data_IF_584019355835
#
_entry.id   IF_584019355835
#
_cell.length_a   1.000
_cell.length_b   1.000
_cell.length_c   1.000
_cell.angle_alpha   90.00
_cell.angle_beta   90.00
_cell.angle_gamma   90.00
#
_symmetry.space_group_name_H-M   'P 1'
#
loop_
_entity.id
_entity.type
_entity.pdbx_description
1 polymer ?
#
# COMPACT_ATOMS: atom_id res chain seq x y z
N UNK A 1 -14.60 -14.26 3.79
CA UNK A 1 -15.49 -12.91 3.92
C UNK A 1 -15.09 -11.47 4.22
N UNK A 2 -14.26 -11.42 5.14
CA UNK A 2 -13.76 -10.37 5.75
C UNK A 2 -11.97 -9.73 4.96
N UNK A 3 -11.90 -10.70 4.51
CA UNK A 3 -10.59 -10.75 3.66
C UNK A 3 -10.39 -10.03 2.66
N UNK A 4 -11.85 -10.04 1.72
CA UNK A 4 -11.86 -9.40 0.64
C UNK A 4 -12.32 -8.36 0.61
N UNK A 5 -13.41 -8.14 0.97
CA UNK A 5 -13.50 -6.73 1.39
C UNK A 5 -12.59 -5.68 1.54
N UNK A 6 -11.78 -6.32 2.53
CA UNK A 6 -10.25 -5.57 2.92
C UNK A 6 -9.49 -5.35 1.64
N UNK A 7 -9.38 -6.06 0.90
CA UNK A 7 -8.29 -6.16 -0.19
C UNK A 7 -9.24 -4.58 -1.26
N UNK A 8 -10.49 -4.76 -1.24
CA UNK A 8 -11.11 -3.99 -2.04
C UNK A 8 -10.72 -2.76 -1.70
N UNK A 9 -10.88 -2.22 -0.55
CA UNK A 9 -11.18 -0.94 0.48
C UNK A 9 -9.65 -0.30 -0.02
N UNK A 10 -8.74 -1.26 0.18
CA UNK A 10 -6.86 -0.81 0.25
C UNK A 10 -7.19 -0.61 -1.35
N UNK A 11 -7.81 -1.44 -2.62
CA UNK A 11 -7.36 -0.90 -4.12
C UNK A 11 -8.21 0.65 -4.46
N UNK A 12 -9.19 0.80 -3.79
CA UNK A 12 -9.92 2.04 -4.17
C UNK A 12 -9.34 2.69 -3.48
N UNK A 13 -8.56 3.35 -2.43
CA UNK A 13 -7.80 4.14 -1.91
C UNK A 13 -6.35 4.34 -2.68
N UNK A 14 -5.99 3.07 -3.05
CA UNK A 14 -4.72 3.02 -4.07
C UNK A 14 -5.03 3.56 -5.13
N UNK A 15 -6.09 3.12 -6.28
CA UNK A 15 -6.18 4.29 -7.15
C UNK A 15 -6.89 5.86 -7.26
N UNK A 16 -7.05 6.33 -5.90
CA UNK A 16 -7.40 7.77 -5.46
C UNK A 16 -5.58 8.23 -5.17
N UNK A 17 -4.81 7.50 -5.43
CA UNK A 17 -2.63 8.11 -4.82
C UNK A 17 -2.85 9.42 -6.12
N UNK A 18 -2.13 10.29 -5.74
CA UNK A 18 -1.97 11.18 -6.57
C UNK A 18 -0.94 10.73 -7.39
N UNK A 19 -0.14 10.98 -8.87
CA UNK A 19 0.27 10.59 -9.69
C UNK A 19 2.19 11.42 -9.43
N UNK A 20 2.23 11.91 -7.76
CA UNK A 20 2.98 12.62 -7.66
C UNK A 20 4.11 12.28 -7.26
N UNK A 21 5.63 12.79 -6.74
CA UNK A 21 6.65 12.45 -6.02
C UNK A 21 6.47 12.37 -4.19
N UNK A 22 6.85 11.97 -3.45
CA UNK A 22 6.38 10.85 -1.90
C UNK A 22 6.95 10.22 -1.29
N UNK A 23 6.31 10.85 0.21
CA UNK A 23 6.52 9.36 1.12
C UNK A 23 5.21 8.77 1.14
N UNK A 24 4.93 7.14 1.45
CA UNK A 24 4.03 6.53 1.71
C UNK A 24 4.25 5.60 3.10
N UNK A 25 3.29 5.47 3.75
CA UNK A 25 3.41 4.70 4.69
C UNK A 25 1.97 3.83 5.18
N UNK A 26 3.04 2.36 5.50
CA UNK A 26 1.40 1.51 5.46
C UNK A 26 1.22 0.99 6.90
N UNK A 27 0.50 0.70 7.60
CA UNK A 27 0.23 0.38 8.92
C UNK A 27 -0.70 -0.52 9.24
N UNK A 28 -0.54 -1.35 10.12
CA UNK A 28 -1.04 -2.66 10.76
C UNK A 28 -2.39 -2.32 11.22
N UNK A 29 -3.33 -3.47 11.54
CA UNK A 29 -4.45 -3.57 12.46
C UNK A 29 -4.33 -2.52 13.81
N UNK A 30 -3.08 -2.63 14.73
CA UNK A 30 -2.98 -1.36 15.57
C UNK A 30 -2.94 -0.10 15.59
N UNK A 31 -2.82 0.33 13.97
CA UNK A 31 -2.36 1.48 13.74
C UNK A 31 -0.98 1.76 13.96
N UNK A 32 0.24 0.34 14.21
CA UNK A 32 1.88 0.81 14.05
C UNK A 32 1.97 0.99 12.35
N UNK A 33 2.98 1.71 12.34
CA UNK A 33 3.86 1.72 10.99
C UNK A 33 4.52 0.69 11.01
N UNK A 34 4.21 -0.04 9.95
CA UNK A 34 4.70 -1.37 9.21
C UNK A 34 6.08 -1.10 8.10
N UNK A 35 5.88 -0.64 7.43
CA UNK A 35 7.01 -0.11 6.16
C UNK A 35 6.43 1.40 6.21
N UNK A 36 7.89 2.17 5.51
CA UNK A 36 7.70 3.63 4.87
C UNK A 36 8.70 3.14 3.61
N UNK A 37 8.38 4.15 3.04
CA UNK A 37 8.72 4.12 1.32
C UNK A 37 8.66 5.70 0.87
N UNK A 38 10.09 5.80 -0.32
CA UNK A 38 9.30 6.98 -0.77
C UNK A 38 9.36 6.71 -2.19
N UNK A 39 8.82 7.87 -3.12
CA UNK A 39 8.45 7.48 -4.45
C UNK A 39 8.46 8.44 -5.38
N UNK A 40 8.86 8.21 -6.79
CA UNK A 40 8.74 9.29 -7.86
C UNK A 40 7.50 9.52 -7.91
N UNK A 41 6.44 8.16 -8.34
CA UNK A 41 5.25 8.69 -8.75
C UNK A 41 3.96 8.02 -7.49
N UNK A 42 3.60 8.16 -6.51
CA UNK A 42 2.85 7.41 -5.52
C UNK A 42 2.01 6.35 -5.99
N UNK A 43 1.10 6.74 -6.68
CA UNK A 43 0.37 5.68 -7.60
C UNK A 43 0.79 5.00 -7.97
N UNK A 44 1.49 4.84 -8.94
CA UNK A 44 2.38 3.51 -9.49
C UNK A 44 3.44 2.75 -8.82
N UNK A 45 3.86 3.56 -7.32
CA UNK A 45 5.04 2.91 -6.95
C UNK A 45 4.10 1.81 -5.72
N UNK A 46 2.37 2.42 -5.51
CA UNK A 46 1.86 1.50 -4.32
C UNK A 46 1.26 0.58 -4.98
N UNK A 47 0.51 0.85 -5.95
CA UNK A 47 -0.10 -0.18 -6.86
C UNK A 47 0.67 -1.65 -7.60
N UNK A 48 1.82 -1.32 -7.39
CA UNK A 48 2.96 -2.85 -7.73
C UNK A 48 2.67 -3.52 -6.28
N UNK A 49 2.33 -3.05 -5.45
CA UNK A 49 2.73 -4.23 -3.89
C UNK A 49 0.96 -4.48 -4.15
N UNK A 50 0.54 -4.65 -5.03
CA UNK A 50 -0.87 -5.20 -5.41
C UNK A 50 -1.28 -5.99 -6.14
N UNK A 51 0.01 -6.26 -7.17
CA UNK A 51 0.43 -6.55 -9.00
C UNK A 51 0.37 -7.71 -8.27
N UNK A 52 -0.14 -8.88 -8.88
CA UNK A 52 -0.01 -10.60 -8.47
C UNK A 52 1.27 -11.11 -8.72
N UNK A 53 1.51 -10.61 -10.27
CA UNK A 53 3.15 -11.48 -11.31
C UNK A 53 4.41 -11.39 -10.33
N UNK A 54 5.00 -10.23 -9.76
CA UNK A 54 6.54 -10.36 -9.18
C UNK A 54 6.63 -9.62 -7.85
N UNK A 55 5.93 -10.72 -6.87
CA UNK A 55 6.06 -10.48 -5.24
C UNK A 55 7.07 -11.12 -4.89
N UNK A 56 8.12 -10.88 -4.19
CA UNK A 56 8.97 -12.07 -3.21
C UNK A 56 8.18 -11.88 -1.45
N UNK A 57 8.31 -13.15 -1.11
CA UNK A 57 7.79 -13.53 -0.35
C UNK A 57 7.52 -12.74 0.80
N UNK A 58 8.44 -11.85 0.95
CA UNK A 58 9.03 -10.69 1.75
C UNK A 58 7.38 -9.46 1.30
N UNK A 59 7.60 -9.04 0.46
CA UNK A 59 6.37 -8.43 0.00
C UNK A 59 5.25 -9.05 0.27
N UNK A 60 4.69 -10.03 -0.51
CA UNK A 60 3.63 -10.91 0.24
C UNK A 60 2.89 -10.56 1.79
N UNK A 61 3.78 -11.37 2.23
CA UNK A 61 3.79 -11.17 4.21
C UNK A 61 3.31 -9.42 4.59
N UNK A 62 4.60 -8.29 3.78
CA UNK A 62 4.24 -7.21 3.96
C UNK A 62 3.00 -6.91 3.79
N UNK A 63 2.08 -7.33 2.45
CA UNK A 63 0.95 -6.93 1.90
C UNK A 63 -0.07 -7.45 2.69
N UNK A 64 -0.34 -8.56 3.20
CA UNK A 64 -1.40 -9.44 4.56
C UNK A 64 -1.58 -8.59 5.25
N UNK A 65 -0.21 -7.36 6.18
CA UNK A 65 0.04 -7.14 7.39
C UNK A 65 -1.05 -5.80 6.99
N UNK A 66 -0.83 -5.06 5.98
CA UNK A 66 -1.51 -3.44 5.38
C UNK A 66 -2.97 -3.61 6.25
N UNK A 67 -3.22 -2.86 6.65
CA UNK A 67 -4.62 -2.09 7.15
C UNK A 67 -4.83 -1.10 6.48
N UNK A 68 -3.89 0.08 6.86
CA UNK A 68 -4.58 1.35 5.99
C UNK A 68 -3.05 1.71 5.07
N UNK A 69 -3.09 3.20 4.63
CA UNK A 69 -2.31 4.10 4.17
C UNK A 69 -2.44 5.57 4.00
N UNK A 70 -1.46 5.88 4.51
CA UNK A 70 -0.95 7.26 4.33
C UNK A 70 -0.03 7.70 3.32
N UNK A 71 -0.20 9.09 3.32
CA UNK A 71 0.94 9.76 2.25
C UNK A 71 1.21 10.68 2.14
N UNK A 72 2.22 11.54 2.09
CA UNK A 72 2.69 12.96 1.75
C UNK A 72 3.18 13.38 0.17
N UNK A 73 2.75 14.24 -0.13
CA UNK A 73 3.32 14.64 -1.49
C UNK A 73 4.48 15.87 -1.23
N UNK A 74 5.33 15.93 -1.82
CA UNK A 74 6.71 16.75 -1.95
C UNK A 74 6.85 17.04 -3.28
#
# INVERSE_FOLDING_TARGET
MDAEIKNEKLQNQVALLPENPGIYQYFDKTGKIIYVGKAKNLKKRVASYFLKQQQSLKTKVLVQKIDSLKYIVV
#
